data_IF_095033994594
#
_entry.id   IF_095033994594
#
_cell.length_a   1.000
_cell.length_b   1.000
_cell.length_c   1.000
_cell.angle_alpha   90.00
_cell.angle_beta   90.00
_cell.angle_gamma   90.00
#
_symmetry.space_group_name_H-M   'P 1'
#
loop_
_entity.id
_entity.type
_entity.pdbx_description
1 polymer ?
#
# COMPACT_ATOMS: atom_id res chain seq x y z
N UNK A 1 -8.51 -1.37 15.62
CA UNK A 1 -7.78 -0.55 14.99
C UNK A 1 -8.99 0.65 14.61
N UNK A 2 -8.35 1.80 14.94
CA UNK A 2 -9.61 2.96 14.63
C UNK A 2 -9.08 3.38 13.11
N UNK A 3 -10.38 3.78 12.42
CA UNK A 3 -10.74 4.20 10.86
C UNK A 3 -10.09 5.28 10.60
N UNK A 4 -9.08 6.12 11.54
CA UNK A 4 -7.83 6.72 11.08
C UNK A 4 -6.18 6.15 10.81
N UNK A 5 -6.35 4.47 10.69
CA UNK A 5 -5.38 3.65 10.40
C UNK A 5 -5.23 4.06 9.31
N UNK A 6 -4.24 4.35 8.40
CA UNK A 6 -4.02 4.82 7.20
C UNK A 6 -3.63 3.25 5.90
N UNK A 7 -3.93 3.00 5.24
CA UNK A 7 -3.86 2.17 3.93
C UNK A 7 -2.50 2.18 3.46
N UNK A 8 -1.39 1.27 3.27
CA UNK A 8 -0.11 1.94 2.65
C UNK A 8 0.13 1.44 1.20
N UNK A 9 0.59 2.12 0.34
CA UNK A 9 0.73 1.42 -0.41
C UNK A 9 1.78 1.08 -1.16
N UNK A 10 2.27 -0.19 -2.02
CA UNK A 10 3.51 -0.57 -2.29
C UNK A 10 4.70 0.62 -2.20
N UNK A 11 4.43 2.00 -2.76
CA UNK A 11 6.36 2.44 -3.10
C UNK A 11 6.62 3.26 -1.56
N UNK A 12 5.59 3.76 -0.34
CA UNK A 12 5.82 3.49 0.66
C UNK A 12 6.79 2.49 1.08
N UNK A 13 6.85 1.47 1.37
CA UNK A 13 7.34 0.40 1.79
C UNK A 13 9.07 0.20 0.72
N UNK A 14 9.14 0.63 -0.11
CA UNK A 14 10.39 0.30 -1.14
C UNK A 14 10.66 1.50 -0.81
N UNK A 15 10.76 2.72 -0.56
CA UNK A 15 11.47 4.00 0.07
C UNK A 15 12.13 4.00 1.13
N UNK A 16 11.61 2.64 2.14
CA UNK A 16 12.46 2.85 3.13
C UNK A 16 14.21 1.89 2.96
N UNK A 17 13.88 1.10 1.19
CA UNK A 17 15.16 1.28 0.93
C UNK A 17 16.30 1.85 0.05
N UNK A 18 15.82 3.38 -0.14
CA UNK A 18 15.45 4.09 -0.72
C UNK A 18 17.03 5.23 -0.24
N UNK A 19 17.67 5.68 -1.21
CA UNK A 19 18.90 6.49 -1.14
C UNK A 19 18.29 7.82 -0.89
N UNK A 20 17.31 8.62 -1.30
CA UNK A 20 16.54 9.63 -0.75
C UNK A 20 16.26 9.36 0.96
N UNK A 21 17.25 9.48 1.18
CA UNK A 21 16.48 10.29 3.28
C UNK A 21 15.89 11.10 3.35
N UNK A 22 15.33 12.01 2.38
CA UNK A 22 14.06 12.34 3.11
C UNK A 22 13.07 11.61 2.52
N UNK A 23 12.73 10.75 1.39
CA UNK A 23 11.71 9.61 1.39
C UNK A 23 11.81 8.67 2.57
N UNK A 24 12.97 8.47 2.39
CA UNK A 24 13.28 7.24 3.19
C UNK A 24 12.60 7.55 5.34
N UNK A 25 13.06 8.68 5.55
CA UNK A 25 12.69 9.17 6.89
C UNK A 25 10.75 9.70 6.72
N UNK A 26 10.32 9.74 5.61
CA UNK A 26 8.89 9.91 5.35
C UNK A 26 8.07 8.38 5.80
N UNK A 27 9.02 7.78 4.73
CA UNK A 27 8.23 6.15 5.16
C UNK A 27 8.72 5.75 6.24
N UNK A 28 9.70 5.74 7.05
CA UNK A 28 9.93 5.60 8.57
C UNK A 28 8.66 5.35 9.37
N UNK A 29 8.34 7.12 9.26
CA UNK A 29 7.63 7.45 10.53
C UNK A 29 6.26 6.90 9.93
N UNK A 30 6.16 6.91 9.03
CA UNK A 30 4.67 6.09 8.41
C UNK A 30 4.43 4.55 9.19
N UNK A 31 5.21 4.24 9.19
CA UNK A 31 5.38 2.80 9.47
C UNK A 31 5.36 2.68 10.90
N UNK A 32 6.36 3.57 11.60
CA UNK A 32 6.31 3.92 13.18
C UNK A 32 5.09 3.87 13.49
N UNK A 33 4.24 4.80 12.69
CA UNK A 33 2.94 5.32 13.17
C UNK A 33 1.69 3.79 13.35
N UNK A 34 2.10 2.55 12.63
CA UNK A 34 1.68 1.58 11.93
C UNK A 34 0.39 2.16 10.59
N UNK A 35 0.29 0.78 10.09
CA UNK A 35 -0.68 0.85 8.96
C UNK A 35 -0.99 -0.61 8.83
N UNK A 36 -2.31 -0.25 7.38
CA UNK A 36 -2.72 -1.92 7.09
C UNK A 36 -2.19 -1.75 5.65
N UNK A 37 -1.78 -3.21 5.43
CA UNK A 37 -1.65 -3.38 3.95
C UNK A 37 -1.98 -4.61 3.60
N UNK A 38 -2.15 -4.98 2.41
CA UNK A 38 -2.82 -6.07 1.90
C UNK A 38 -1.87 -7.35 1.06
N UNK A 39 -2.41 -8.46 0.71
CA UNK A 39 -1.03 -9.84 0.31
C UNK A 39 -0.76 -9.03 -0.93
N UNK A 40 -1.36 -8.34 -1.84
CA UNK A 40 -0.73 -7.32 -3.37
C UNK A 40 0.23 -6.61 -2.92
N UNK A 41 0.36 -5.81 -1.89
CA UNK A 41 1.59 -4.77 -1.56
C UNK A 41 2.79 -5.34 -1.19
N UNK A 42 2.38 -6.84 -0.24
CA UNK A 42 3.50 -7.58 -0.21
C UNK A 42 4.25 -8.56 -1.46
N UNK A 43 3.50 -8.66 -2.65
CA UNK A 43 3.80 -9.46 -3.58
C UNK A 43 4.38 -8.42 -4.29
N UNK A 44 3.99 -7.22 -4.64
CA UNK A 44 4.14 -5.94 -5.29
C UNK A 44 5.93 -5.70 -4.99
N UNK A 45 6.04 -5.32 -3.65
CA UNK A 45 7.33 -5.20 -2.73
C UNK A 45 8.48 -6.29 -3.47
N UNK A 46 7.71 -7.44 -2.94
CA UNK A 46 9.06 -8.67 -3.27
C UNK A 46 9.55 -8.90 -4.70
N UNK A 47 8.25 -8.80 -5.36
CA UNK A 47 8.99 -8.18 -7.04
C UNK A 47 9.62 -7.03 -7.34
N UNK A 48 9.89 -5.89 -7.21
CA UNK A 48 10.71 -4.86 -6.85
C UNK A 48 12.41 -5.04 -6.25
N UNK A 49 11.74 -5.57 -5.34
CA UNK A 49 12.99 -6.24 -4.40
C UNK A 49 14.16 -7.03 -4.86
N UNK A 50 12.98 -7.91 -5.90
CA UNK A 50 13.76 -9.12 -6.48
C UNK A 50 14.52 -8.88 -7.81
N UNK A 51 13.29 -8.14 -8.83
CA UNK A 51 14.07 -8.31 -9.82
C UNK A 51 14.77 -6.30 -9.92
N UNK A 52 14.70 -5.76 -9.17
CA UNK A 52 15.17 -4.54 -9.58
C UNK A 52 16.36 -4.04 -8.93
N UNK A 53 15.84 -4.46 -7.55
CA UNK A 53 16.95 -4.21 -6.68
C UNK A 53 18.13 -5.13 -6.33
N UNK A 54 17.84 -6.22 -6.89
CA UNK A 54 18.58 -7.81 -7.24
C UNK A 54 18.71 -8.24 -5.83
N UNK A 55 17.67 -8.26 -5.25
CA UNK A 55 17.83 -8.95 -3.37
C UNK A 55 17.35 -10.28 -3.75
N UNK A 56 18.16 -11.01 -2.89
CA UNK A 56 17.87 -12.51 -2.45
C UNK A 56 16.64 -12.77 -2.16
N UNK A 57 16.06 -13.50 -1.79
CA UNK A 57 14.81 -14.33 -1.25
C UNK A 57 14.78 -13.82 0.30
N UNK A 58 16.45 -14.42 0.47
CA UNK A 58 16.36 -14.59 2.24
C UNK A 58 16.62 -13.32 2.68
N UNK A 59 17.02 -12.41 1.93
CA UNK A 59 17.29 -10.81 2.21
C UNK A 59 16.01 -9.86 2.26
N UNK A 60 15.31 -10.74 1.01
CA UNK A 60 13.37 -10.39 1.20
C UNK A 60 13.12 -10.75 2.46
N UNK A 61 13.15 -11.57 3.03
CA UNK A 61 12.33 -12.29 3.57
C UNK A 61 12.54 -11.66 4.84
N UNK A 62 13.81 -11.50 5.46
CA UNK A 62 13.89 -10.35 6.57
C UNK A 62 13.52 -9.33 6.76
N UNK A 63 13.00 -8.33 5.45
CA UNK A 63 12.71 -7.17 5.62
C UNK A 63 11.43 -7.19 5.68
N UNK A 64 10.31 -8.52 5.21
CA UNK A 64 9.11 -8.38 5.02
C UNK A 64 8.86 -9.33 6.55
N UNK A 65 9.69 -9.54 6.89
CA UNK A 65 9.68 -10.13 8.78
C UNK A 65 9.20 -8.96 9.78
N UNK A 66 10.33 -7.89 9.67
CA UNK A 66 9.96 -6.58 10.19
C UNK A 66 8.58 -5.77 9.82
N UNK A 67 8.40 -5.65 8.47
CA UNK A 67 7.18 -4.94 8.26
C UNK A 67 6.08 -5.89 8.68
N UNK A 68 5.88 -7.26 8.64
CA UNK A 68 4.49 -8.18 8.88
C UNK A 68 4.62 -7.99 10.63
N UNK A 69 5.91 -7.55 11.38
CA UNK A 69 5.49 -7.23 13.08
C UNK A 69 5.32 -5.70 13.25
N UNK A 70 5.39 -5.14 11.87
CA UNK A 70 4.62 -3.33 12.76
C UNK A 70 3.26 -2.71 11.96
N UNK A 71 3.27 -3.96 10.93
CA UNK A 71 2.05 -3.53 9.82
C UNK A 71 1.01 -4.65 9.83
N UNK A 72 -0.45 -4.02 10.01
CA UNK A 72 -1.54 -5.30 9.80
C UNK A 72 -1.61 -5.94 8.19
N UNK A 73 -1.43 -7.07 8.08
CA UNK A 73 -1.35 -7.61 6.41
C UNK A 73 -2.91 -8.32 6.31
N UNK A 74 -3.69 -7.73 5.38
CA UNK A 74 -5.08 -8.16 4.79
C UNK A 74 -4.98 -8.83 3.79
N UNK A 75 -6.06 -10.14 3.81
CA UNK A 75 -5.84 -11.10 2.62
C UNK A 75 -6.69 -9.90 1.21
N UNK A 76 -6.69 -10.52 0.36
CA UNK A 76 -7.29 -10.52 -0.66
C UNK A 76 -9.09 -11.38 -0.98
N UNK A 77 -9.77 -10.90 -0.62
CA UNK A 77 -11.39 -11.69 -0.62
C UNK A 77 -11.75 -11.32 -2.30
N UNK A 78 -12.35 -12.26 -2.88
CA UNK A 78 -13.29 -12.28 -4.22
C UNK A 78 -13.74 -11.17 -4.37
N UNK A 79 -14.71 -10.74 -2.97
CA UNK A 79 -15.45 -9.11 -2.89
C UNK A 79 -14.39 -7.83 -3.28
N UNK A 80 -13.29 -7.48 -2.58
CA UNK A 80 -12.29 -7.14 -2.99
C UNK A 80 -12.13 -6.83 -4.75
N UNK A 81 -12.13 -7.52 -5.17
CA UNK A 81 -11.80 -7.89 -6.41
C UNK A 81 -13.15 -7.69 -7.52
N UNK A 82 -14.27 -7.93 -6.79
CA UNK A 82 -15.49 -6.84 -7.13
C UNK A 82 -15.41 -5.69 -7.47
N UNK A 83 -15.04 -5.25 -6.31
CA UNK A 83 -14.98 -3.52 -5.64
C UNK A 83 -14.07 -3.04 -6.71
N UNK A 84 -12.55 -3.83 -7.00
CA UNK A 84 -11.47 -3.37 -7.98
C UNK A 84 -12.69 -3.01 -9.22
N UNK A 85 -13.09 -4.04 -9.94
CA UNK A 85 -13.79 -3.50 -10.98
C UNK A 85 -14.83 -2.51 -11.30
N UNK A 86 -15.64 -2.31 -10.27
CA UNK A 86 -15.88 -0.96 -10.19
C UNK A 86 -15.45 0.05 -10.05
N UNK A 87 -14.16 0.11 -9.11
CA UNK A 87 -13.64 1.37 -9.16
C UNK A 87 -12.60 1.82 -10.46
N UNK A 88 -12.42 0.68 -10.77
CA UNK A 88 -11.11 0.44 -12.36
C UNK A 88 -12.69 1.22 -13.24
N UNK A 89 -13.47 1.12 -13.86
CA UNK A 89 -14.88 1.68 -14.83
C UNK A 89 -15.02 2.86 -13.98
N UNK A 90 -15.49 3.58 -12.88
CA UNK A 90 -15.92 4.50 -12.54
C UNK A 90 -14.73 5.42 -12.50
N UNK A 91 -13.68 5.09 -12.34
CA UNK A 91 -12.66 5.92 -12.15
C UNK A 91 -11.33 6.19 -12.99
N UNK A 92 -11.26 4.67 -13.83
CA UNK A 92 -10.58 4.98 -14.92
C UNK A 92 -8.94 3.99 -14.32
N UNK A 93 -8.84 3.84 -12.92
CA UNK A 93 -7.45 3.37 -12.80
C UNK A 93 -7.42 2.21 -13.32
N UNK A 94 -5.83 1.37 -13.59
CA UNK A 94 -5.97 0.14 -13.92
C UNK A 94 -6.52 -0.72 -12.81
N UNK A 95 -5.88 -2.16 -13.45
CA UNK A 95 -7.17 -2.89 -12.13
C UNK A 95 -6.28 -3.39 -11.10
N UNK A 96 -5.30 -3.00 -11.03
CA UNK A 96 -4.27 -3.90 -9.87
C UNK A 96 -4.13 -2.39 -9.09
N UNK A 97 -4.14 -1.39 -9.68
CA UNK A 97 -4.41 0.25 -8.57
C UNK A 97 -5.51 0.35 -8.16
N UNK A 98 -6.66 -0.55 -8.47
CA UNK A 98 -8.09 -0.20 -7.92
C UNK A 98 -8.05 -1.10 -7.24
N UNK A 99 -7.12 -2.36 -7.46
CA UNK A 99 -7.36 -3.31 -5.89
C UNK A 99 -7.20 -2.75 -4.86
N UNK A 100 -5.80 -2.06 -5.08
CA UNK A 100 -5.15 -1.42 -3.85
C UNK A 100 -5.95 -0.35 -3.14
N UNK A 101 -6.68 0.00 -3.66
CA UNK A 101 -7.90 0.78 -3.01
C UNK A 101 -9.21 0.42 -2.55
N UNK A 102 -9.74 -0.64 -3.36
CA UNK A 102 -10.58 -1.82 -2.99
C UNK A 102 -10.29 -2.37 -1.85
N UNK A 103 -8.68 -3.01 -1.55
CA UNK A 103 -8.21 -3.35 -0.25
C UNK A 103 -8.64 -2.58 0.79
N UNK A 104 -8.31 -1.18 0.67
CA UNK A 104 -8.61 -0.18 1.80
C UNK A 104 -9.37 -0.15 2.10
N UNK A 105 -10.69 -0.09 1.35
CA UNK A 105 -11.86 0.44 1.46
C UNK A 105 -12.45 -0.89 2.32
N UNK A 106 -12.17 -1.63 2.00
CA UNK A 106 -12.43 -3.24 2.83
C UNK A 106 -11.91 -3.47 3.54
N UNK A 107 -10.66 -2.83 4.19
CA UNK A 107 -9.87 -2.91 5.36
C UNK A 107 -10.87 -1.95 6.57
N UNK A 108 -11.55 -0.77 5.81
CA UNK A 108 -12.61 0.27 6.89
C UNK A 108 -11.26 1.13 6.88
N UNK A 109 -10.54 1.62 6.13
CA UNK A 109 -9.83 2.82 5.48
C UNK A 109 -10.22 3.82 5.35
N UNK A 110 -10.12 4.95 6.11
CA UNK A 110 -10.85 6.62 5.29
C UNK A 110 -9.51 7.05 4.72
N UNK A 111 -8.12 6.21 4.75
CA UNK A 111 -7.32 6.92 3.75
C UNK A 111 -6.60 6.30 3.86
N UNK A 112 -5.78 6.32 2.14
CA UNK A 112 -4.81 5.33 1.56
C UNK A 112 -3.29 6.67 1.32
N UNK A 113 -2.17 6.05 1.60
CA UNK A 113 -1.11 7.11 1.46
C UNK A 113 -0.16 6.29 0.51
N UNK A 114 -0.19 7.26 -0.97
CA UNK A 114 0.22 6.58 -2.17
C UNK A 114 1.26 7.63 -2.93
N UNK A 115 2.09 7.58 -3.68
CA UNK A 115 2.40 8.68 -4.92
C UNK A 115 1.63 8.95 -6.11
N UNK A 116 1.02 7.18 -6.57
CA UNK A 116 1.01 7.03 -7.87
C UNK A 116 -0.42 7.29 -8.20
N UNK A 117 -1.45 7.96 -7.49
CA UNK A 117 -2.71 8.08 -7.67
C UNK A 117 -2.78 9.57 -7.49
N UNK A 118 -4.48 10.17 -7.92
CA UNK A 118 -4.59 11.80 -7.88
C UNK A 118 -5.20 11.80 -6.47
N UNK A 119 -3.98 12.46 -5.86
CA UNK A 119 -3.81 13.07 -4.12
C UNK A 119 -4.62 14.06 -3.78
N UNK A 120 -5.73 14.18 -2.67
CA UNK A 120 -6.89 14.94 -2.52
C UNK A 120 -7.89 14.21 -3.09
N UNK A 121 -8.29 13.22 -4.33
CA UNK A 121 -9.85 12.56 -4.79
C UNK A 121 -10.06 11.52 -3.65
N UNK A 122 -11.54 11.78 -3.67
CA UNK A 122 -12.77 11.01 -2.63
C UNK A 122 -12.84 9.57 -3.59
N UNK A 123 -12.34 8.06 -3.00
CA UNK A 123 -13.27 6.93 -4.36
C UNK A 123 -13.63 6.35 -3.56
N UNK A 124 -15.39 6.42 -4.10
CA UNK A 124 -17.03 5.86 -3.32
C UNK A 124 -17.10 6.46 -1.76
N UNK A 125 -16.72 7.89 -2.02
CA UNK A 125 -17.38 9.19 -1.03
C UNK A 125 -16.56 8.51 0.66
N UNK A 126 -15.74 7.51 0.43
CA UNK A 126 -15.10 6.89 1.67
C UNK A 126 -13.80 6.91 2.23
N UNK A 127 -12.49 6.99 1.06
CA UNK A 127 -11.19 6.87 1.03
C UNK A 127 -10.92 8.28 0.17
N UNK A 128 -9.70 8.64 1.31
CA UNK A 128 -9.26 9.46 0.55
C UNK A 128 -8.18 9.00 0.13
N UNK A 129 -7.11 9.57 -1.06
CA UNK A 129 -6.20 9.83 -1.58
C UNK A 129 -5.55 11.05 -1.35
N UNK A 130 -4.13 10.19 -0.35
CA UNK A 130 -3.00 11.39 -0.04
C UNK A 130 -1.56 10.96 -0.31
N UNK A 131 -1.13 11.62 -1.10
CA UNK A 131 0.43 11.50 -1.12
C UNK A 131 0.91 12.29 -0.08
N UNK A 132 1.95 11.58 0.90
CA UNK A 132 2.77 12.15 1.93
C UNK A 132 3.56 12.54 1.72
N UNK A 133 4.32 12.87 0.38
CA UNK A 133 5.50 13.13 0.39
C UNK A 133 5.49 14.44 -0.37
#
# INVERSE_FOLDING_TARGET
MSAETPFLDTPLLLYLLSADSGKADVAEELLRKGGIISVQVLSEFTSVCSRKLKMSYGEIREILTTINMVLDVRDLKPTIHETALDIAERYGYSFYDSMILAAAINAGCSLVHTEDFHSGQHIQDCLLIVNPF
#
